data_IF_540071313725
#
_entry.id   IF_540071313725
#
_cell.length_a   1.000
_cell.length_b   1.000
_cell.length_c   1.000
_cell.angle_alpha   90.00
_cell.angle_beta   90.00
_cell.angle_gamma   90.00
#
_symmetry.space_group_name_H-M   'P 1'
#
loop_
_entity.id
_entity.type
_entity.pdbx_description
1 polymer ?
#
# COMPACT_ATOMS: atom_id res chain seq x y z
N UNK A 1 4.60 -33.33 -0.78
CA UNK A 1 4.97 -34.09 0.39
C UNK A 1 5.42 -33.10 1.64
N UNK A 2 4.50 -33.12 2.78
CA UNK A 2 4.51 -32.41 3.74
C UNK A 2 6.16 -32.08 3.87
N UNK A 3 6.64 -30.88 4.03
CA UNK A 3 8.01 -30.21 4.85
C UNK A 3 7.81 -29.56 6.23
N UNK A 4 8.81 -30.01 6.78
CA UNK A 4 8.76 -29.19 7.99
C UNK A 4 10.25 -27.82 7.70
N UNK A 5 9.96 -26.98 8.74
CA UNK A 5 10.78 -26.36 8.52
C UNK A 5 10.40 -25.00 9.60
N UNK A 6 11.43 -24.22 9.58
CA UNK A 6 11.26 -22.29 10.81
C UNK A 6 11.20 -21.47 10.21
N UNK A 7 9.86 -20.69 10.93
CA UNK A 7 10.05 -19.02 10.09
C UNK A 7 11.31 -18.28 10.73
N UNK A 8 11.69 -18.29 9.39
CA UNK A 8 13.09 -17.23 9.87
C UNK A 8 12.57 -16.07 10.13
N UNK A 9 11.94 -15.47 9.08
CA UNK A 9 11.68 -13.85 8.90
C UNK A 9 9.97 -13.48 8.80
N UNK A 10 8.90 -13.04 9.80
CA UNK A 10 7.97 -12.85 9.41
C UNK A 10 7.51 -11.55 9.31
N UNK A 11 7.00 -10.64 8.65
CA UNK A 11 6.15 -9.26 8.29
C UNK A 11 4.70 -9.39 8.79
N UNK A 12 4.69 -9.21 9.88
CA UNK A 12 2.70 -9.27 10.08
C UNK A 12 2.40 -7.91 9.53
N UNK A 13 2.69 -7.11 9.59
CA UNK A 13 2.34 -5.75 8.70
C UNK A 13 2.04 -5.79 7.13
N UNK A 14 2.75 -6.30 6.46
CA UNK A 14 2.81 -7.58 4.98
C UNK A 14 2.18 -8.81 4.64
N UNK A 15 2.31 -9.32 5.74
CA UNK A 15 1.71 -10.41 5.97
C UNK A 15 2.30 -11.76 5.07
N UNK A 16 3.17 -11.98 4.95
CA UNK A 16 4.24 -12.89 4.53
C UNK A 16 5.47 -13.20 5.30
N UNK A 17 6.22 -14.07 4.95
CA UNK A 17 7.18 -14.73 5.70
C UNK A 17 8.05 -15.52 5.11
N UNK A 18 9.64 -15.95 5.34
CA UNK A 18 10.65 -16.76 4.73
C UNK A 18 10.95 -17.78 5.49
N UNK A 19 10.38 -19.47 5.16
CA UNK A 19 10.37 -20.66 5.85
C UNK A 19 11.60 -20.91 5.08
N UNK A 20 12.56 -21.49 6.62
CA UNK A 20 13.54 -22.29 6.40
C UNK A 20 13.40 -23.89 6.30
N UNK A 21 13.91 -24.73 5.24
CA UNK A 21 13.57 -25.84 5.42
C UNK A 21 14.70 -26.77 6.29
N UNK A 22 14.14 -27.44 7.56
CA UNK A 22 14.73 -28.36 8.10
C UNK A 22 15.79 -29.04 7.46
N UNK A 23 15.32 -29.73 6.22
CA UNK A 23 16.50 -30.73 5.18
C UNK A 23 17.32 -29.71 4.52
N UNK A 24 17.86 -28.44 4.70
CA UNK A 24 18.48 -27.72 3.79
C UNK A 24 17.45 -27.21 2.39
N UNK A 25 18.26 -26.29 2.00
CA UNK A 25 18.12 -25.51 0.73
C UNK A 25 17.01 -24.07 0.95
N UNK A 26 17.00 -24.09 -0.86
CA UNK A 26 16.25 -22.49 -0.68
C UNK A 26 14.82 -22.16 0.30
N UNK A 27 15.20 -20.94 0.57
CA UNK A 27 13.87 -20.36 1.49
C UNK A 27 12.47 -20.76 1.21
N UNK A 28 11.80 -20.60 1.27
CA UNK A 28 10.50 -21.05 0.83
C UNK A 28 9.51 -20.15 1.51
N UNK A 29 9.02 -19.38 0.53
CA UNK A 29 8.17 -18.28 0.43
C UNK A 29 6.65 -18.54 1.30
N UNK A 30 6.23 -17.86 2.42
CA UNK A 30 5.07 -18.23 2.94
C UNK A 30 4.38 -16.83 3.16
N UNK A 31 3.27 -16.81 3.09
CA UNK A 31 2.02 -15.77 2.92
C UNK A 31 0.71 -16.46 3.71
N UNK A 32 0.02 -15.33 4.82
CA UNK A 32 -0.97 -15.30 5.78
C UNK A 32 -1.07 -15.81 5.80
N UNK A 33 -2.09 -15.73 3.80
CA UNK A 33 -3.46 -17.31 3.78
C UNK A 33 -3.02 -18.32 3.30
N UNK A 34 -1.83 -18.40 3.24
CA UNK A 34 -1.47 -19.77 3.67
C UNK A 34 -1.38 -20.72 4.87
N UNK A 35 -1.53 -19.56 5.99
CA UNK A 35 -1.19 -20.44 7.37
C UNK A 35 -2.38 -20.91 7.67
N UNK A 36 -2.98 -21.61 8.57
CA UNK A 36 -3.38 -22.23 9.09
C UNK A 36 -3.31 -22.29 11.02
N UNK A 37 -4.24 -21.95 11.37
CA UNK A 37 -3.85 -21.65 12.89
C UNK A 37 -4.77 -20.67 13.98
N UNK A 38 -4.70 -20.95 15.00
CA UNK A 38 -5.43 -19.61 15.90
C UNK A 38 -4.74 -18.36 16.26
N UNK A 39 -3.86 -18.35 15.84
CA UNK A 39 -3.18 -17.09 16.32
C UNK A 39 -2.02 -17.00 14.83
N UNK A 40 -1.96 -15.58 15.05
CA UNK A 40 -0.48 -15.09 14.29
C UNK A 40 0.94 -15.77 13.91
N UNK A 41 1.59 -15.45 13.30
CA UNK A 41 2.81 -16.64 13.29
C UNK A 41 3.64 -15.44 13.47
N UNK A 42 5.27 -16.15 14.13
CA UNK A 42 6.21 -15.53 14.45
C UNK A 42 7.61 -15.59 14.00
N UNK A 43 8.10 -14.78 13.85
CA UNK A 43 9.50 -15.54 13.42
C UNK A 43 10.36 -16.50 14.42
N UNK A 44 10.32 -17.35 14.10
CA UNK A 44 11.32 -18.56 15.14
C UNK A 44 10.12 -19.85 14.96
N UNK A 45 8.87 -19.92 14.89
CA UNK A 45 7.55 -20.52 14.55
C UNK A 45 8.05 -21.89 14.04
N UNK A 46 8.69 -22.80 14.15
CA UNK A 46 8.24 -24.46 13.55
C UNK A 46 7.34 -24.59 12.89
N UNK A 47 6.93 -24.76 11.91
CA UNK A 47 6.23 -25.20 11.10
C UNK A 47 5.98 -26.47 9.61
N UNK A 48 4.87 -26.68 9.55
CA UNK A 48 4.70 -27.89 8.57
C UNK A 48 3.92 -27.27 7.60
N UNK A 49 4.88 -27.28 6.19
CA UNK A 49 3.91 -27.00 5.19
C UNK A 49 4.16 -27.73 3.80
N UNK A 50 3.48 -27.54 2.60
CA UNK A 50 3.57 -28.17 1.54
C UNK A 50 3.99 -27.39 0.34
N UNK A 51 5.49 -27.68 0.14
CA UNK A 51 6.22 -27.15 -1.00
C UNK A 51 5.63 -27.14 -2.14
N UNK A 52 4.81 -25.72 -3.05
CA UNK A 52 4.87 -25.73 -4.31
C UNK A 52 5.57 -25.08 -4.95
N UNK A 53 5.73 -25.11 -6.36
CA UNK A 53 6.41 -24.24 -7.61
C UNK A 53 5.61 -23.52 -8.03
N UNK A 54 5.20 -21.98 -7.64
CA UNK A 54 4.52 -21.28 -8.88
C UNK A 54 4.98 -21.51 -10.29
N UNK A 55 4.55 -20.62 -11.29
CA UNK A 55 4.43 -21.07 -12.97
C UNK A 55 5.65 -20.26 -12.94
N UNK A 56 6.45 -19.57 -11.87
CA UNK A 56 7.47 -18.89 -12.19
C UNK A 56 9.14 -18.94 -11.26
N UNK A 57 9.18 -20.34 -10.93
CA UNK A 57 10.51 -21.02 -10.35
C UNK A 57 10.34 -20.76 -8.83
N UNK A 58 9.73 -19.76 -8.26
CA UNK A 58 9.66 -19.45 -6.60
C UNK A 58 8.94 -20.63 -5.56
N UNK A 59 9.24 -21.20 -4.96
CA UNK A 59 9.08 -22.57 -3.64
C UNK A 59 8.23 -21.35 -3.01
N UNK A 60 6.80 -21.36 -3.33
CA UNK A 60 5.77 -21.79 -1.71
C UNK A 60 5.11 -22.34 -1.70
N UNK A 61 5.04 -22.12 -0.01
CA UNK A 61 4.83 -22.64 0.92
C UNK A 61 2.80 -22.92 0.94
N UNK A 62 2.34 -23.68 1.09
CA UNK A 62 0.47 -24.13 0.95
C UNK A 62 0.27 -25.27 2.26
N UNK A 63 -0.87 -24.85 3.01
CA UNK A 63 -1.38 -25.39 4.29
C UNK A 63 -0.44 -25.37 5.13
N UNK A 64 0.23 -24.08 5.74
CA UNK A 64 1.42 -23.95 6.16
C UNK A 64 0.29 -23.93 8.37
N UNK A 65 1.16 -25.01 8.62
CA UNK A 65 0.81 -25.26 9.95
C UNK A 65 1.51 -24.83 11.17
N UNK A 66 1.05 -24.33 12.37
CA UNK A 66 2.58 -23.54 13.40
C UNK A 66 2.36 -25.13 14.27
N UNK A 67 3.53 -25.93 14.31
CA UNK A 67 4.52 -26.56 15.56
C UNK A 67 4.47 -26.37 16.85
N UNK A 68 2.94 -26.47 17.86
CA UNK A 68 3.49 -25.72 19.05
C UNK A 68 2.04 -25.50 19.59
N UNK A 69 1.51 -26.12 20.48
CA UNK A 69 1.49 -26.78 21.96
C UNK A 69 1.21 -27.78 21.77
N UNK A 70 2.21 -29.02 22.05
CA UNK A 70 2.32 -29.72 22.98
C UNK A 70 1.85 -29.70 24.30
N UNK A 71 0.73 -29.74 24.31
CA UNK A 71 -0.03 -30.35 26.09
C UNK A 71 0.94 -32.02 26.17
N UNK A 72 1.47 -31.91 26.64
CA UNK A 72 2.30 -33.36 27.27
C UNK A 72 1.05 -34.17 28.06
N UNK A 73 0.40 -35.31 27.42
CA UNK A 73 -0.09 -36.33 27.83
C UNK A 73 -0.80 -37.42 26.68
N UNK A 74 -0.65 -39.12 27.10
CA UNK A 74 -0.85 -40.07 26.41
C UNK A 74 -1.03 -40.15 25.12
N UNK A 75 -0.29 -41.21 24.67
CA UNK A 75 -0.60 -42.29 23.97
C UNK A 75 -1.35 -43.31 24.35
N UNK A 76 -2.37 -43.00 23.72
CA UNK A 76 -3.90 -43.79 23.16
C UNK A 76 -3.89 -44.46 21.28
N UNK A 77 -3.45 -45.54 21.65
CA UNK A 77 -3.30 -46.54 20.64
C UNK A 77 -5.01 -46.72 20.82
N UNK A 78 -5.21 -46.17 18.89
CA UNK A 78 -6.63 -46.88 18.49
C UNK A 78 -6.41 -46.84 17.34
N UNK A 79 -6.85 -48.16 16.99
CA UNK A 79 -6.96 -49.20 16.15
C UNK A 79 -8.06 -48.71 14.78
N UNK A 80 -7.54 -48.67 13.29
CA UNK A 80 -8.37 -48.21 12.51
C UNK A 80 -9.43 -49.56 12.22
N UNK A 81 -10.61 -49.25 11.81
CA UNK A 81 -11.80 -49.78 10.90
C UNK A 81 -12.22 -48.96 9.75
N UNK A 82 -12.56 -49.66 9.02
CA UNK A 82 -12.56 -49.49 7.43
C UNK A 82 -14.03 -48.67 7.15
N UNK A 83 -14.46 -48.37 6.24
CA UNK A 83 -15.47 -47.65 6.03
C UNK A 83 -15.49 -46.94 4.83
N UNK A 84 -15.58 -47.38 3.36
CA UNK A 84 -15.67 -46.92 1.85
C UNK A 84 -16.65 -46.04 2.64
N UNK A 85 -16.85 -44.78 2.25
CA UNK A 85 -17.99 -43.97 2.20
C UNK A 85 -17.44 -42.98 0.93
N UNK A 86 -17.39 -42.95 -0.49
CA UNK A 86 -17.14 -41.33 -1.07
C UNK A 86 -18.45 -40.31 -0.75
N UNK A 87 -18.23 -39.21 -0.40
CA UNK A 87 -18.99 -37.93 -0.95
C UNK A 87 -18.99 -38.06 -2.75
N UNK A 88 -20.32 -38.38 -3.07
CA UNK A 88 -20.66 -37.90 -4.39
C UNK A 88 -20.55 -36.12 -4.52
N UNK A 89 -19.47 -36.44 -5.76
CA UNK A 89 -19.08 -35.06 -6.37
C UNK A 89 -20.42 -33.86 -6.29
N UNK A 90 -20.41 -33.06 -5.58
CA UNK A 90 -21.00 -31.52 -5.28
C UNK A 90 -20.72 -31.35 -6.42
N UNK A 91 -21.41 -31.01 -7.27
CA UNK A 91 -21.17 -30.01 -8.62
C UNK A 91 -20.75 -29.00 -8.65
N UNK A 92 -18.88 -28.31 -8.56
CA UNK A 92 -19.02 -27.25 -8.26
C UNK A 92 -19.55 -26.26 -9.37
N UNK A 93 -20.65 -25.95 -8.56
CA UNK A 93 -21.15 -24.45 -9.87
C UNK A 93 -20.84 -23.55 -10.24
N UNK A 94 -19.92 -23.47 -11.66
CA UNK A 94 -18.95 -22.21 -12.12
C UNK A 94 -18.85 -21.66 -11.28
N UNK A 95 -17.79 -20.65 -10.76
CA UNK A 95 -17.63 -19.02 -10.22
C UNK A 95 -17.69 -18.79 -11.36
N UNK A 96 -18.98 -17.69 -11.65
CA UNK A 96 -19.03 -16.74 -12.04
C UNK A 96 -18.38 -16.00 -11.68
N UNK A 97 -17.25 -15.81 -12.06
CA UNK A 97 -16.56 -14.26 -12.33
C UNK A 97 -17.15 -12.85 -13.41
N UNK A 98 -18.54 -13.03 -11.98
CA UNK A 98 -18.96 -11.10 -12.60
C UNK A 98 -17.14 -10.60 -12.55
N UNK A 99 -16.93 -10.25 -13.17
CA UNK A 99 -16.24 -8.90 -13.31
C UNK A 99 -16.91 -7.88 -12.30
N UNK A 100 -17.13 -8.09 -11.29
CA UNK A 100 -17.71 -6.77 -10.16
C UNK A 100 -16.74 -5.75 -10.72
N UNK A 101 -17.49 -4.87 -11.16
CA UNK A 101 -17.02 -3.62 -11.26
C UNK A 101 -17.39 -3.04 -9.59
N UNK A 102 -16.40 -2.94 -9.47
CA UNK A 102 -16.24 -2.48 -7.95
C UNK A 102 -16.98 -0.89 -8.02
N UNK A 103 -18.21 -1.15 -7.98
CA UNK A 103 -19.07 0.11 -7.87
C UNK A 103 -18.38 1.06 -6.93
N UNK A 104 -17.67 2.30 -7.15
CA UNK A 104 -17.01 3.00 -6.40
C UNK A 104 -18.64 3.26 -5.00
N UNK A 105 -18.32 3.20 -3.96
CA UNK A 105 -19.23 3.45 -3.03
C UNK A 105 -19.20 4.94 -3.15
N UNK A 106 -20.16 5.86 -3.01
CA UNK A 106 -20.50 7.27 -2.31
C UNK A 106 -19.24 7.46 -1.60
N UNK A 107 -18.40 8.97 -1.54
CA UNK A 107 -17.70 9.13 -0.92
C UNK A 107 -18.13 9.90 0.35
N UNK A 108 -18.10 9.34 1.90
CA UNK A 108 -18.44 9.52 2.82
C UNK A 108 -17.77 10.99 3.07
N UNK A 109 -18.82 12.18 3.61
CA UNK A 109 -18.45 13.41 3.74
C UNK A 109 -17.92 14.32 2.49
N UNK A 110 -18.27 14.20 1.30
CA UNK A 110 -17.99 14.71 -0.20
C UNK A 110 -17.79 16.16 0.38
N UNK A 111 -18.68 16.70 0.77
CA UNK A 111 -18.97 18.14 0.75
C UNK A 111 -17.92 18.81 1.44
N UNK A 112 -17.31 18.11 3.15
CA UNK A 112 -16.92 18.77 3.47
C UNK A 112 -15.14 18.47 3.17
N UNK A 113 -14.76 17.34 2.36
CA UNK A 113 -13.76 17.04 1.96
C UNK A 113 -13.29 18.15 0.78
N UNK A 114 -14.33 18.33 -0.16
CA UNK A 114 -14.50 19.36 -1.04
C UNK A 114 -13.78 20.68 -0.83
N UNK A 115 -14.37 21.21 0.50
CA UNK A 115 -14.53 22.18 1.15
C UNK A 115 -12.97 22.54 1.94
N UNK A 116 -12.27 21.41 2.38
CA UNK A 116 -11.24 21.59 2.76
C UNK A 116 -10.25 21.24 1.76
N UNK A 117 -10.68 21.05 0.27
CA UNK A 117 -9.64 21.13 -1.07
C UNK A 117 -9.28 22.06 -1.34
N UNK A 118 -10.97 22.97 -1.60
CA UNK A 118 -10.66 24.54 -1.99
C UNK A 118 -9.94 25.33 -0.76
N UNK A 119 -10.27 24.71 0.34
CA UNK A 119 -9.23 25.66 1.05
C UNK A 119 -7.78 25.40 0.95
N UNK A 120 -7.30 24.17 0.76
CA UNK A 120 -5.94 24.28 0.60
C UNK A 120 -5.70 24.72 -0.47
N UNK A 121 -6.38 24.66 -1.39
CA UNK A 121 -5.80 25.31 -2.47
C UNK A 121 -5.92 27.35 -3.15
N UNK A 122 -6.66 27.63 -1.95
CA UNK A 122 -6.84 29.18 -2.32
C UNK A 122 -5.66 30.20 -2.29
N UNK A 123 -4.64 29.36 -1.03
CA UNK A 123 -3.94 30.26 -0.94
C UNK A 123 -2.51 29.79 -2.11
N UNK A 124 -2.29 28.36 -2.42
CA UNK A 124 -1.26 28.53 -3.89
C UNK A 124 -1.76 29.14 -5.07
N UNK A 125 -3.21 29.16 -5.26
CA UNK A 125 -3.85 29.48 -6.00
C UNK A 125 -3.96 31.19 -6.19
N UNK A 126 -4.26 31.85 -5.40
CA UNK A 126 -3.90 33.15 -4.94
C UNK A 126 -2.49 33.46 -5.17
N UNK A 127 -1.44 32.73 -4.55
CA UNK A 127 0.22 33.30 -4.74
C UNK A 127 0.18 33.24 -6.27
N UNK A 128 -0.16 32.04 -7.06
CA UNK A 128 0.10 32.02 -8.21
C UNK A 128 -0.65 33.30 -9.71
N UNK A 129 -1.31 33.33 -9.36
CA UNK A 129 -2.58 34.70 -9.70
C UNK A 129 -1.92 36.31 -9.93
N UNK A 130 -0.75 36.18 -8.06
CA UNK A 130 -0.26 37.47 -8.03
C UNK A 130 0.80 37.45 -8.62
N UNK A 131 1.44 36.34 -8.78
CA UNK A 131 2.94 35.88 -9.67
C UNK A 131 2.52 35.93 -11.27
N UNK A 132 1.59 35.78 -11.85
CA UNK A 132 1.13 35.79 -12.75
C UNK A 132 1.00 37.27 -13.75
N UNK A 133 0.26 38.10 -12.14
CA UNK A 133 0.01 39.57 -12.68
C UNK A 133 0.87 40.38 -12.55
N UNK A 134 1.95 40.26 -11.81
CA UNK A 134 2.71 40.92 -11.67
C UNK A 134 3.99 40.89 -12.27
N UNK A 135 4.20 39.85 -12.60
CA UNK A 135 5.82 39.01 -13.69
C UNK A 135 5.08 38.17 -14.99
N UNK A 136 4.05 37.90 -14.94
CA UNK A 136 3.75 37.01 -15.98
C UNK A 136 4.17 35.90 -15.90
N UNK A 137 4.41 35.31 -15.10
CA UNK A 137 5.01 33.67 -14.74
C UNK A 137 4.08 32.89 -14.87
N UNK A 138 3.48 32.75 -16.01
CA UNK A 138 2.15 31.70 -16.04
C UNK A 138 3.00 29.92 -15.67
N UNK A 139 3.68 29.66 -15.21
CA UNK A 139 4.21 28.44 -15.01
C UNK A 139 3.57 27.78 -13.74
N UNK A 140 3.66 29.13 -12.72
CA UNK A 140 3.65 29.02 -11.25
C UNK A 140 1.83 28.69 -11.00
N UNK A 141 1.17 28.58 -12.20
CA UNK A 141 -0.17 28.75 -12.44
C UNK A 141 -0.52 27.18 -13.10
N UNK A 142 0.62 27.28 -14.43
CA UNK A 142 0.33 25.76 -15.00
C UNK A 142 0.67 25.02 -14.23
N UNK A 143 1.93 24.41 -13.19
CA UNK A 143 1.98 23.77 -13.04
C UNK A 143 1.35 22.64 -12.16
N UNK A 144 0.30 23.09 -11.26
CA UNK A 144 -0.42 22.96 -10.31
C UNK A 144 -1.90 21.73 -11.08
N UNK A 145 -2.38 22.33 -11.85
CA UNK A 145 -3.72 21.54 -13.12
C UNK A 145 -2.59 20.40 -13.31
N UNK A 146 -1.20 20.84 -14.02
CA UNK A 146 -1.05 19.74 -14.62
C UNK A 146 0.06 18.79 -13.48
N UNK A 147 0.25 18.58 -12.67
CA UNK A 147 1.11 17.90 -11.88
C UNK A 147 -0.37 17.29 -10.95
N UNK A 148 -1.20 17.87 -11.01
CA UNK A 148 -2.45 16.92 -10.24
C UNK A 148 -3.37 16.04 -11.09
N UNK A 149 -3.51 16.19 -12.73
CA UNK A 149 -3.93 15.55 -13.16
C UNK A 149 -2.64 14.33 -13.72
N UNK A 150 -1.23 14.51 -13.49
CA UNK A 150 -0.41 13.73 -13.45
C UNK A 150 -0.50 12.54 -12.24
N UNK A 151 -0.81 12.99 -11.09
CA UNK A 151 -0.58 12.75 -9.87
C UNK A 151 -2.37 12.08 -9.61
N UNK A 152 -3.02 12.06 -10.33
CA UNK A 152 -4.50 11.25 -10.17
C UNK A 152 -4.77 10.26 -10.79
N UNK A 153 -3.53 10.32 -12.73
CA UNK A 153 -3.70 9.00 -13.36
C UNK A 153 -2.42 7.99 -12.18
N UNK A 154 -1.63 8.48 -11.94
CA UNK A 154 -0.58 7.43 -11.64
C UNK A 154 -0.99 7.07 -10.27
N UNK A 155 -2.08 7.10 -8.86
CA UNK A 155 -2.65 6.87 -8.26
C UNK A 155 -3.74 5.72 -8.23
N UNK A 156 -4.53 6.27 -9.63
CA UNK A 156 -5.61 5.32 -10.28
C UNK A 156 -5.07 4.35 -10.94
N UNK A 157 -3.41 4.60 -12.26
CA UNK A 157 -2.51 3.05 -12.29
C UNK A 157 -2.23 2.26 -11.30
N UNK A 158 -1.86 3.05 -10.41
CA UNK A 158 -1.34 2.38 -8.85
C UNK A 158 -2.36 0.95 -8.29
N UNK A 159 -3.64 1.83 -8.62
CA UNK A 159 -4.59 0.74 -7.78
C UNK A 159 -4.92 -0.37 -8.66
N UNK A 160 -4.83 -0.28 -10.50
CA UNK A 160 -5.15 -0.87 -11.24
C UNK A 160 -4.08 -1.99 -11.64
N UNK A 161 -2.63 -1.48 -11.12
CA UNK A 161 -1.71 -2.73 -11.04
C UNK A 161 -1.61 -3.56 -10.14
N UNK A 162 -2.06 -2.99 -8.71
CA UNK A 162 -2.03 -3.63 -7.29
C UNK A 162 -3.02 -4.52 -7.53
N UNK A 163 -4.55 -5.04 -8.62
CA UNK A 163 -5.34 -5.58 -9.10
C UNK A 163 -4.67 -6.25 -9.83
N UNK A 164 -4.33 -6.20 -11.37
CA UNK A 164 -3.68 -7.20 -11.88
C UNK A 164 -1.93 -7.53 -10.88
N UNK A 165 -1.87 -7.79 -10.43
CA UNK A 165 -0.73 -8.25 -9.87
C UNK A 165 0.73 -7.86 -10.45
N UNK A 166 0.87 -6.61 -11.45
CA UNK A 166 1.59 -6.06 -11.82
C UNK A 166 2.84 -5.54 -10.99
N UNK A 167 4.01 -4.99 -11.15
CA UNK A 167 4.96 -4.63 -10.49
C UNK A 167 4.38 -3.20 -10.18
N UNK A 168 4.50 -2.40 -8.32
CA UNK A 168 3.89 -1.73 -7.66
C UNK A 168 5.31 -0.47 -8.08
N UNK A 169 3.92 0.51 -7.82
CA UNK A 169 4.25 2.04 -8.33
C UNK A 169 5.78 2.27 -6.87
N UNK A 170 6.86 3.00 -7.18
CA UNK A 170 7.63 3.43 -5.67
C UNK A 170 6.88 4.36 -5.53
N UNK A 171 6.48 4.53 -3.73
CA UNK A 171 5.94 5.80 -3.43
C UNK A 171 7.10 6.41 -3.45
N UNK A 172 8.11 6.64 -3.58
CA UNK A 172 8.79 7.80 -3.81
C UNK A 172 8.63 8.82 -5.70
N UNK A 173 7.97 8.23 -6.46
CA UNK A 173 7.90 8.67 -7.75
C UNK A 173 6.29 9.64 -7.08
N UNK A 174 5.07 8.92 -6.51
CA UNK A 174 4.33 9.39 -6.01
C UNK A 174 4.66 11.12 -5.64
N UNK A 175 5.25 10.66 -4.46
CA UNK A 175 6.00 12.29 -3.62
C UNK A 175 6.40 12.98 -4.66
N UNK A 176 7.29 12.84 -5.33
CA UNK A 176 7.87 13.59 -6.33
C UNK A 176 6.53 14.34 -6.98
N UNK A 177 5.83 13.78 -7.42
CA UNK A 177 4.70 14.67 -8.40
C UNK A 177 4.03 15.16 -7.35
N UNK A 178 3.63 14.88 -6.39
CA UNK A 178 2.92 15.70 -4.93
C UNK A 178 3.81 17.04 -4.67
N UNK A 179 5.33 16.96 -4.40
CA UNK A 179 6.06 17.57 -4.32
C UNK A 179 5.91 18.95 -5.51
N UNK A 180 5.64 18.56 -6.67
CA UNK A 180 5.60 19.21 -8.16
C UNK A 180 4.14 19.85 -8.25
N UNK A 181 3.16 20.02 -6.73
CA UNK A 181 2.35 20.71 -6.95
C UNK A 181 0.99 19.79 -6.94
N UNK A 182 1.20 18.26 -7.39
CA UNK A 182 0.43 17.35 -7.56
C UNK A 182 -0.52 16.93 -6.68
N UNK A 183 -0.16 17.49 -5.34
CA UNK A 183 -1.06 17.25 -4.09
C UNK A 183 -2.55 17.10 -4.60
N UNK A 184 -3.18 18.39 -4.59
CA UNK A 184 -4.37 18.41 -4.96
C UNK A 184 -5.01 17.00 -5.70
N UNK A 185 -4.49 16.93 -7.11
CA UNK A 185 -5.32 15.61 -7.98
C UNK A 185 -4.65 14.45 -6.71
N UNK A 186 -3.54 14.25 -6.28
CA UNK A 186 -3.37 13.14 -5.28
C UNK A 186 -4.64 13.10 -4.18
N UNK A 187 -4.84 14.74 -3.58
CA UNK A 187 -5.79 14.31 -2.27
C UNK A 187 -6.62 13.69 -2.54
N UNK A 188 -7.48 14.33 -4.07
CA UNK A 188 -8.64 13.41 -4.73
C UNK A 188 -8.21 11.88 -5.42
N UNK A 189 -7.63 11.58 -5.60
CA UNK A 189 -7.24 10.04 -6.11
C UNK A 189 -7.35 9.21 -4.87
N UNK A 190 -6.77 9.58 -3.75
CA UNK A 190 -7.03 9.09 -2.54
C UNK A 190 -8.48 8.84 -2.22
N UNK A 191 -9.06 9.74 -1.75
CA UNK A 191 -10.16 9.84 -1.58
C UNK A 191 -11.35 8.24 -2.62
N UNK A 192 -11.15 9.04 -4.14
CA UNK A 192 -11.98 8.82 -5.31
C UNK A 192 -11.56 6.72 -4.96
N UNK A 193 -10.07 6.47 -4.91
CA UNK A 193 -9.90 5.06 -4.60
C UNK A 193 -9.62 4.57 -3.33
N UNK A 194 -9.85 5.08 -1.81
CA UNK A 194 -9.50 4.70 -0.97
C UNK A 194 -7.96 3.87 -0.82
N UNK A 195 -7.49 4.24 -1.33
CA UNK A 195 -6.04 3.65 -1.47
C UNK A 195 -4.77 4.21 -1.01
N UNK A 196 -4.27 4.01 0.29
CA UNK A 196 -3.19 4.66 0.73
C UNK A 196 -3.35 5.74 1.65
N UNK A 197 -4.64 6.01 2.15
CA UNK A 197 -5.06 6.33 3.27
C UNK A 197 -4.69 6.00 4.64
N UNK A 198 -4.35 4.40 4.86
CA UNK A 198 -4.44 4.17 5.70
C UNK A 198 -2.90 4.31 6.31
N UNK A 199 -1.37 4.58 5.76
CA UNK A 199 -0.31 3.86 5.47
C UNK A 199 0.11 5.49 6.25
N UNK A 200 0.66 5.40 7.62
CA UNK A 200 1.03 6.52 8.31
C UNK A 200 1.86 7.22 7.64
N UNK A 201 3.16 6.54 7.66
CA UNK A 201 4.45 7.07 6.90
C UNK A 201 3.97 7.53 5.36
N UNK A 202 3.25 7.07 4.55
CA UNK A 202 3.19 7.93 3.68
C UNK A 202 1.99 9.04 3.53
N UNK A 203 0.87 8.94 4.28
CA UNK A 203 0.31 10.29 4.83
C UNK A 203 0.86 11.33 5.39
N UNK A 204 1.93 10.79 6.62
CA UNK A 204 2.56 12.06 6.84
C UNK A 204 4.03 12.77 5.66
N UNK A 205 4.44 12.36 5.37
CA UNK A 205 5.06 13.03 4.10
C UNK A 205 4.05 13.62 2.96
N UNK A 206 2.79 12.77 2.77
CA UNK A 206 1.99 13.99 1.56
C UNK A 206 1.69 15.32 2.87
N UNK A 207 1.15 15.17 4.04
CA UNK A 207 0.90 16.17 4.45
C UNK A 207 1.85 17.29 4.79
N UNK A 208 3.46 16.94 5.26
CA UNK A 208 4.30 17.52 4.97
C UNK A 208 5.08 17.98 3.55
N UNK A 209 4.99 17.98 2.92
CA UNK A 209 4.62 18.42 1.20
C UNK A 209 3.53 19.68 0.93
N UNK A 210 2.15 19.15 1.35
CA UNK A 210 1.18 20.21 1.37
C UNK A 210 1.50 21.19 2.13
N UNK A 211 2.24 20.84 3.83
CA UNK A 211 2.29 22.08 4.70
C UNK A 211 3.53 23.21 4.02
N UNK A 212 4.45 22.15 3.78
CA UNK A 212 5.74 23.26 2.80
C UNK A 212 5.47 23.98 1.93
N UNK A 213 4.66 23.63 0.66
CA UNK A 213 3.76 24.78 -0.22
C UNK A 213 2.97 25.91 0.73
N UNK A 214 1.93 25.49 1.21
CA UNK A 214 1.56 26.11 2.18
C UNK A 214 2.36 27.18 2.90
N UNK A 215 3.26 26.72 3.58
CA UNK A 215 4.43 27.54 4.28
C UNK A 215 5.31 28.56 2.94
N UNK A 216 5.73 28.08 2.03
CA UNK A 216 5.79 29.03 0.72
C UNK A 216 5.16 30.22 0.13
N UNK A 217 4.15 29.66 0.54
CA UNK A 217 2.86 30.95 -0.21
C UNK A 217 2.59 31.62 0.37
N UNK A 218 2.53 31.39 1.65
CA UNK A 218 2.15 31.87 2.76
C UNK A 218 3.59 33.24 3.09
N UNK A 219 4.33 32.44 3.04
CA UNK A 219 5.54 33.56 3.17
C UNK A 219 6.08 34.60 1.98
N UNK A 220 5.58 33.90 0.63
CA UNK A 220 5.65 35.11 -0.41
C UNK A 220 4.22 36.24 -0.42
N UNK A 221 3.34 35.37 0.01
CA UNK A 221 1.83 36.48 0.29
C UNK A 221 2.10 37.39 1.18
N UNK A 222 2.23 37.02 2.53
CA UNK A 222 2.36 38.12 3.65
C UNK A 222 3.77 38.30 4.16
N UNK A 223 4.42 38.13 4.08
CA UNK A 223 5.97 38.39 4.07
C UNK A 223 6.97 38.47 3.45
N UNK A 224 6.50 39.00 1.83
CA UNK A 224 7.32 39.69 0.70
C UNK A 224 8.30 38.65 0.77
N UNK A 225 8.09 37.18 0.98
CA UNK A 225 9.29 35.83 0.77
C UNK A 225 10.46 36.25 1.42
N UNK A 226 10.37 36.71 2.89
CA UNK A 226 11.60 37.11 3.64
C UNK A 226 12.33 35.45 4.24
N UNK A 227 11.50 34.71 4.57
CA UNK A 227 11.60 33.51 5.35
C UNK A 227 12.55 32.68 4.36
N UNK A 228 11.90 32.15 2.87
CA UNK A 228 12.11 31.43 1.84
C UNK A 228 13.73 32.45 1.14
N UNK A 229 13.60 33.33 1.24
CA UNK A 229 15.08 33.95 0.56
C UNK A 229 16.03 33.83 1.78
N UNK A 230 16.15 34.10 2.84
CA UNK A 230 16.71 33.76 3.96
C UNK A 230 17.12 31.99 4.22
N UNK A 231 16.25 31.44 3.87
CA UNK A 231 16.19 30.14 4.01
C UNK A 231 17.66 29.69 3.07
N UNK A 232 17.16 30.27 1.45
CA UNK A 232 17.95 29.58 0.62
C UNK A 232 19.33 30.49 0.55
N UNK A 233 19.81 31.13 1.25
CA UNK A 233 20.86 32.05 1.64
C UNK A 233 21.69 31.18 2.73
N UNK A 234 21.13 30.65 3.73
CA UNK A 234 21.46 29.73 4.82
C UNK A 234 21.80 28.09 3.91
N UNK A 235 20.93 27.56 3.10
CA UNK A 235 21.39 26.92 2.28
C UNK A 235 22.17 26.24 1.78
N UNK A 236 22.33 27.43 0.95
CA UNK A 236 23.40 27.21 0.08
C UNK A 236 24.17 28.90 -0.14
N UNK A 237 25.36 28.81 1.08
CA UNK A 237 26.18 29.40 1.08
C UNK A 237 26.92 29.21 -0.19
N UNK A 238 27.13 30.39 -0.81
CA UNK A 238 28.01 31.35 -2.09
C UNK A 238 29.58 31.10 -1.69
#
# INVERSE_FOLDING_TARGET
MEQQGLLKRWNDEQGFGFIQPLQGGAEVFAHISAMRGDRRPVSGDRVMYIASKDGRSRLRAEHVRVAGSLALDQSAIRTKPKSLEMPVARARKPKKTSSRRESMGPVKNLALKLLVLTLLCSLPLSGAIQLLLDSGFIWALAVYPVASVISFVQYWQDKASAQKGRWRTSENALHFFELLGGWPGALLAQQCFRHKTRKVSFQLLFWMIVAAHQAFWLDWLLLDGTYFTEFVRVALPH
#
